data_IF_818998257368
#
_entry.id   IF_818998257368
#
_cell.length_a   1.000
_cell.length_b   1.000
_cell.length_c   1.000
_cell.angle_alpha   90.00
_cell.angle_beta   90.00
_cell.angle_gamma   90.00
#
_symmetry.space_group_name_H-M   'P 1'
#
loop_
_entity.id
_entity.type
_entity.pdbx_description
1 polymer ?
#
# COMPACT_ATOMS: atom_id res chain seq x y z
N UNK A 1 0.96 -38.19 -13.73
CA UNK A 1 1.08 -39.55 -13.24
C UNK A 1 2.37 -39.27 -11.98
N UNK A 2 1.86 -39.28 -11.19
CA UNK A 2 2.99 -39.34 -10.24
C UNK A 2 2.31 -39.96 -8.78
N UNK A 3 3.03 -40.59 -7.86
CA UNK A 3 2.70 -41.39 -6.53
C UNK A 3 3.57 -41.07 -5.51
N UNK A 4 3.23 -40.33 -4.61
CA UNK A 4 3.98 -40.01 -3.13
C UNK A 4 3.63 -41.29 -2.31
N UNK A 5 4.36 -42.21 -2.06
CA UNK A 5 4.55 -43.88 -1.27
C UNK A 5 5.78 -43.34 -0.47
N UNK A 6 5.80 -42.71 1.40
CA UNK A 6 6.30 -42.98 2.38
C UNK A 6 5.56 -44.06 3.67
N UNK A 7 6.37 -45.19 3.33
CA UNK A 7 5.85 -46.36 4.09
C UNK A 7 7.24 -46.62 5.35
N UNK A 8 7.51 -47.44 5.97
CA UNK A 8 7.96 -47.97 7.10
C UNK A 8 8.88 -47.38 8.15
N UNK A 9 8.87 -46.03 7.76
CA UNK A 9 10.05 -45.14 8.02
C UNK A 9 9.49 -44.56 9.52
N UNK A 10 9.78 -45.62 10.64
CA UNK A 10 9.93 -45.09 11.99
C UNK A 10 10.33 -44.22 12.32
N UNK A 11 11.46 -43.64 11.97
CA UNK A 11 12.22 -42.34 12.77
C UNK A 11 11.69 -41.23 11.83
N UNK A 12 10.65 -41.36 11.05
CA UNK A 12 10.64 -39.35 9.67
C UNK A 12 9.48 -39.29 11.07
N UNK A 13 9.42 -37.84 11.06
CA UNK A 13 8.87 -37.03 12.20
C UNK A 13 7.93 -36.24 11.18
N UNK A 14 8.52 -36.08 10.03
CA UNK A 14 8.12 -34.86 9.06
C UNK A 14 8.72 -34.99 7.53
N UNK A 15 7.70 -34.60 6.70
CA UNK A 15 7.95 -34.32 5.30
C UNK A 15 8.55 -33.44 4.34
N UNK A 16 9.56 -32.78 5.50
CA UNK A 16 10.18 -31.37 4.98
C UNK A 16 11.17 -31.51 3.89
N UNK A 17 11.10 -30.56 2.73
CA UNK A 17 11.60 -31.10 1.52
C UNK A 17 10.91 -31.16 0.42
N UNK A 18 9.47 -31.60 0.59
CA UNK A 18 8.25 -31.85 -0.18
C UNK A 18 7.84 -30.64 -0.21
N UNK A 19 7.87 -28.99 0.03
CA UNK A 19 6.84 -28.28 -0.10
C UNK A 19 6.60 -27.45 -0.96
N UNK A 20 7.59 -27.90 -2.16
CA UNK A 20 7.05 -27.80 -3.67
C UNK A 20 5.89 -28.07 -4.33
N UNK A 21 5.98 -29.66 -3.95
CA UNK A 21 4.66 -30.21 -4.59
C UNK A 21 3.14 -29.63 -4.64
N UNK A 22 3.08 -29.80 -6.18
CA UNK A 22 1.81 -28.62 -6.45
C UNK A 22 0.68 -30.24 -6.70
N UNK A 23 1.25 -31.20 -7.41
CA UNK A 23 -0.02 -32.33 -7.86
C UNK A 23 0.84 -33.71 -7.50
N UNK A 24 0.08 -34.26 -6.50
CA UNK A 24 -0.16 -35.90 -6.43
C UNK A 24 -0.87 -36.70 -7.60
N UNK A 25 -0.75 -37.41 -7.98
CA UNK A 25 -1.60 -38.03 -9.36
C UNK A 25 -2.41 -39.08 -8.73
N UNK A 26 -1.65 -40.31 -9.06
CA UNK A 26 -2.34 -41.81 -8.76
C UNK A 26 -2.25 -42.20 -7.30
N UNK A 27 -1.47 -41.83 -6.54
CA UNK A 27 -1.60 -42.17 -5.19
C UNK A 27 -0.53 -41.21 -4.12
N UNK A 28 -1.31 -40.97 -2.86
CA UNK A 28 -0.61 -40.26 -1.84
C UNK A 28 -0.60 -41.79 -0.81
N UNK A 29 0.53 -42.46 -0.54
CA UNK A 29 0.41 -43.29 0.36
C UNK A 29 1.09 -42.86 1.75
N UNK A 30 0.95 -42.34 2.93
CA UNK A 30 1.86 -42.21 4.28
C UNK A 30 1.13 -43.35 5.27
N UNK A 31 2.46 -44.81 5.11
CA UNK A 31 1.87 -45.75 5.84
C UNK A 31 2.98 -46.25 6.69
N UNK A 32 2.63 -46.45 8.09
CA UNK A 32 3.64 -46.98 9.09
C UNK A 32 4.62 -46.39 9.60
N UNK A 33 4.88 -45.02 9.04
CA UNK A 33 5.81 -43.73 9.80
C UNK A 33 5.27 -43.96 11.33
N UNK A 34 5.63 -44.73 12.38
CA UNK A 34 5.16 -44.17 13.87
C UNK A 34 5.54 -42.79 14.34
N UNK A 35 6.70 -42.78 14.12
CA UNK A 35 6.80 -40.97 14.67
C UNK A 35 6.29 -39.55 13.65
N UNK A 36 5.67 -40.05 12.42
CA UNK A 36 5.18 -38.87 11.64
C UNK A 36 4.09 -38.03 12.25
N UNK A 37 4.53 -36.80 12.53
CA UNK A 37 3.60 -36.04 13.00
C UNK A 37 3.31 -34.80 12.26
N UNK A 38 3.92 -34.34 11.42
CA UNK A 38 4.06 -33.37 10.56
C UNK A 38 4.02 -33.35 8.69
N UNK A 39 2.98 -33.37 7.99
CA UNK A 39 3.07 -33.15 6.85
C UNK A 39 2.64 -31.82 6.12
N UNK A 40 2.96 -30.95 7.06
CA UNK A 40 2.98 -29.45 6.29
C UNK A 40 3.46 -29.34 5.49
N UNK A 41 4.75 -29.79 4.55
CA UNK A 41 5.28 -29.83 3.22
C UNK A 41 3.75 -29.86 2.35
N UNK A 42 3.09 -30.61 2.65
CA UNK A 42 1.87 -31.21 1.51
C UNK A 42 1.01 -30.00 1.53
N UNK A 43 1.13 -28.56 2.58
CA UNK A 43 0.33 -27.40 2.30
C UNK A 43 -0.03 -27.02 0.69
N UNK A 44 1.22 -27.31 0.23
CA UNK A 44 1.10 -26.71 -1.28
C UNK A 44 0.04 -27.84 -2.52
N UNK A 45 -0.07 -29.15 -2.24
CA UNK A 45 -0.54 -29.55 -3.01
C UNK A 45 -2.03 -29.29 -3.58
N UNK A 46 -1.95 -29.00 -4.84
CA UNK A 46 -3.79 -28.28 -5.28
C UNK A 46 -4.20 -29.64 -6.35
N UNK A 47 -3.89 -30.37 -6.05
CA UNK A 47 -3.96 -31.42 -7.16
C UNK A 47 -3.81 -32.96 -6.37
N UNK A 48 -5.21 -33.54 -6.13
CA UNK A 48 -5.01 -35.02 -5.55
C UNK A 48 -5.68 -35.96 -6.40
N UNK A 49 -4.94 -36.79 -6.92
CA UNK A 49 -6.07 -37.80 -7.95
C UNK A 49 -5.71 -38.95 -7.25
N UNK A 50 -6.54 -39.92 -8.00
CA UNK A 50 -6.30 -41.89 -7.15
C UNK A 50 -6.76 -42.19 -6.12
N UNK A 51 -5.69 -43.21 -5.09
CA UNK A 51 -6.31 -43.74 -4.09
C UNK A 51 -5.06 -42.61 -2.81
N UNK A 52 -5.83 -42.01 -1.82
CA UNK A 52 -5.38 -41.37 -0.79
C UNK A 52 -4.93 -42.23 0.49
N UNK A 53 -4.22 -42.87 1.13
CA UNK A 53 -3.99 -43.63 1.99
C UNK A 53 -3.10 -43.31 3.19
N UNK A 54 -3.51 -42.72 4.77
CA UNK A 54 -2.87 -42.11 5.64
C UNK A 54 -3.22 -43.33 6.53
N UNK A 55 -2.03 -44.43 7.03
CA UNK A 55 -1.94 -45.31 8.18
C UNK A 55 -0.71 -45.60 9.09
N UNK A 56 -1.61 -45.98 10.44
CA UNK A 56 -0.26 -46.36 11.34
C UNK A 56 1.18 -45.04 11.43
N UNK A 57 0.84 -43.70 11.30
CA UNK A 57 1.31 -43.13 11.64
C UNK A 57 0.86 -42.25 12.84
N UNK A 58 1.91 -41.12 13.80
CA UNK A 58 1.06 -40.40 14.59
C UNK A 58 0.50 -38.98 14.21
N UNK A 59 0.27 -38.42 13.34
CA UNK A 59 -0.27 -37.62 12.85
C UNK A 59 -1.69 -37.09 13.50
N UNK A 60 -1.83 -36.29 14.41
CA UNK A 60 -3.41 -35.57 14.67
C UNK A 60 -3.30 -34.23 14.11
N UNK A 61 -3.09 -33.87 13.35
CA UNK A 61 -3.22 -32.85 11.85
C UNK A 61 -2.93 -33.59 11.16
N UNK A 62 -3.65 -33.88 9.81
CA UNK A 62 -3.27 -33.61 8.35
C UNK A 62 -4.12 -33.45 7.15
N UNK A 63 -4.91 -32.09 7.61
CA UNK A 63 -6.05 -31.35 6.75
C UNK A 63 -4.71 -30.70 5.72
N UNK A 64 -5.19 -30.44 4.37
CA UNK A 64 -4.49 -29.80 3.65
C UNK A 64 -5.47 -29.47 2.53
N UNK A 65 -4.88 -28.14 1.62
CA UNK A 65 -6.21 -27.64 0.82
C UNK A 65 -6.27 -29.28 -0.04
N UNK A 66 -5.65 -29.83 -0.83
CA UNK A 66 -6.13 -30.96 -1.81
C UNK A 66 -6.93 -31.94 -1.05
N UNK A 67 -6.70 -32.51 0.04
CA UNK A 67 -7.39 -33.33 0.56
C UNK A 67 -8.44 -32.91 1.07
N UNK A 68 -8.99 -31.97 1.59
CA UNK A 68 -10.21 -31.53 2.34
C UNK A 68 -11.34 -31.47 0.91
N UNK A 69 -10.71 -30.97 -0.31
CA UNK A 69 -11.43 -30.51 -1.50
C UNK A 69 -11.69 -32.32 -2.27
N UNK A 70 -10.94 -33.41 -1.93
CA UNK A 70 -11.03 -34.40 -2.06
C UNK A 70 -12.61 -34.81 -1.66
N UNK A 71 -12.25 -34.54 -0.13
CA UNK A 71 -13.19 -34.77 1.22
C UNK A 71 -14.63 -34.60 1.08
N UNK A 72 -15.00 -33.50 0.57
CA UNK A 72 -15.70 -32.67 0.34
C UNK A 72 -16.53 -32.86 -1.23
N UNK A 73 -16.04 -33.58 -2.08
CA UNK A 73 -17.06 -34.22 -3.45
C UNK A 73 -17.00 -35.34 -3.30
N UNK A 74 -16.88 -36.08 -1.79
CA UNK A 74 -17.29 -37.57 -1.15
C UNK A 74 -15.84 -38.57 -2.58
N UNK A 75 -15.64 -39.19 -2.09
CA UNK A 75 -14.68 -40.33 -2.54
C UNK A 75 -14.33 -41.60 -1.63
N UNK A 76 -14.80 -42.84 -2.57
CA UNK A 76 -14.26 -44.30 -1.48
C UNK A 76 -13.03 -44.40 -1.86
N UNK A 77 -12.44 -43.85 -2.40
CA UNK A 77 -10.66 -44.34 -2.59
C UNK A 77 -9.82 -43.56 -1.51
N UNK A 78 -10.49 -42.64 -0.32
CA UNK A 78 -9.62 -41.87 0.59
C UNK A 78 -9.83 -43.18 2.02
N UNK A 79 -8.38 -43.61 2.10
CA UNK A 79 -9.14 -44.39 3.80
C UNK A 79 -7.57 -43.89 4.80
N UNK A 80 -8.32 -43.56 6.02
CA UNK A 80 -7.84 -42.55 6.78
C UNK A 80 -7.95 -43.50 8.31
N UNK A 81 -7.08 -44.18 8.38
CA UNK A 81 -7.17 -45.32 9.89
C UNK A 81 -5.69 -45.03 10.74
N UNK A 82 -5.93 -45.62 12.04
CA UNK A 82 -4.66 -45.72 12.75
C UNK A 82 -3.70 -44.80 13.06
N UNK A 83 -3.92 -43.62 13.11
CA UNK A 83 -3.10 -42.27 13.45
C UNK A 83 -3.74 -41.63 14.62
N UNK A 84 -3.36 -40.38 14.74
CA UNK A 84 -3.27 -40.00 16.17
C UNK A 84 -4.91 -39.13 15.95
N UNK A 85 -5.59 -38.73 17.04
CA UNK A 85 -6.72 -38.04 17.63
C UNK A 85 -6.79 -36.80 16.31
N UNK A 86 -7.78 -36.68 15.72
CA UNK A 86 -7.83 -34.95 14.35
C UNK A 86 -7.74 -35.91 12.95
N UNK A 87 -6.87 -37.13 12.70
CA UNK A 87 -6.34 -37.63 11.53
C UNK A 87 -6.47 -39.08 11.62
N UNK A 88 -7.59 -39.69 12.61
CA UNK A 88 -7.80 -41.48 12.75
C UNK A 88 -8.79 -41.96 12.17
N UNK A 89 -10.03 -40.91 11.40
CA UNK A 89 -10.44 -41.63 10.51
C UNK A 89 -11.38 -40.30 9.18
N UNK A 90 -11.77 -40.77 8.13
CA UNK A 90 -11.80 -39.86 6.86
C UNK A 90 -13.28 -38.21 7.72
N UNK A 91 -14.24 -39.01 8.91
CA UNK A 91 -14.96 -38.02 9.44
C UNK A 91 -13.91 -36.93 10.00
N UNK A 92 -13.45 -37.80 11.47
CA UNK A 92 -12.33 -36.64 11.74
C UNK A 92 -11.58 -35.89 11.01
N UNK A 93 -10.92 -35.95 10.14
CA UNK A 93 -10.16 -35.38 8.65
C UNK A 93 -11.12 -34.26 8.27
N UNK A 94 -12.21 -34.72 8.16
CA UNK A 94 -13.59 -34.37 7.15
C UNK A 94 -14.27 -32.60 8.37
N UNK A 95 -14.60 -33.29 9.43
CA UNK A 95 -14.75 -32.33 10.37
C UNK A 95 -13.33 -31.13 10.55
N UNK A 96 -12.70 -31.66 10.54
CA UNK A 96 -11.02 -30.49 10.73
C UNK A 96 -10.81 -29.66 9.48
N UNK A 97 -11.78 -30.16 8.65
CA UNK A 97 -11.47 -29.41 7.43
C UNK A 97 -12.03 -28.06 7.73
N UNK A 98 -13.13 -28.14 8.59
CA UNK A 98 -13.99 -26.99 8.83
C UNK A 98 -15.13 -26.40 7.85
N UNK A 99 -15.78 -25.60 8.08
CA UNK A 99 -16.58 -24.84 7.46
C UNK A 99 -15.99 -23.53 7.15
N UNK A 100 -15.86 -23.44 5.42
CA UNK A 100 -15.25 -21.62 5.12
C UNK A 100 -16.27 -20.82 6.05
N UNK A 101 -15.50 -19.62 7.17
CA UNK A 101 -16.04 -18.95 7.07
C UNK A 101 -15.06 -17.64 6.94
N UNK A 102 -15.57 -16.18 7.21
CA UNK A 102 -14.82 -15.08 7.39
C UNK A 102 -14.74 -15.04 8.79
N UNK A 103 -13.53 -14.81 9.11
CA UNK A 103 -12.60 -14.93 10.41
C UNK A 103 -12.66 -13.12 10.82
N UNK A 104 -11.75 -12.84 9.37
CA UNK A 104 -11.46 -11.18 10.02
C UNK A 104 -12.34 -10.30 8.37
N UNK A 105 -13.10 -10.17 8.71
CA UNK A 105 -13.49 -9.28 7.20
C UNK A 105 -12.73 -8.06 7.06
N UNK A 106 -12.37 -7.54 5.80
CA UNK A 106 -12.12 -6.22 5.25
C UNK A 106 -12.21 -5.15 6.27
N UNK A 107 -11.17 -4.12 6.06
CA UNK A 107 -11.43 -2.66 7.27
C UNK A 107 -12.74 -1.75 6.79
N UNK A 108 -13.61 -1.72 7.72
CA UNK A 108 -14.66 -0.96 7.66
C UNK A 108 -14.44 0.65 6.27
N UNK A 109 -13.28 1.15 6.83
CA UNK A 109 -13.29 2.42 5.97
C UNK A 109 -12.24 2.83 5.81
N UNK A 110 -11.40 3.05 4.65
CA UNK A 110 -9.91 4.38 4.82
C UNK A 110 -10.44 5.64 4.17
N UNK A 111 -9.85 5.95 4.58
CA UNK A 111 -9.91 7.58 3.87
C UNK A 111 -8.21 7.93 3.51
N UNK A 112 -7.83 7.96 2.50
CA UNK A 112 -6.35 8.56 1.93
C UNK A 112 -6.64 9.55 0.95
N UNK A 113 -4.77 10.35 0.56
CA UNK A 113 -4.87 11.06 -0.50
C UNK A 113 -4.39 10.65 -1.69
N UNK A 114 -4.97 11.32 -2.74
CA UNK A 114 -4.42 10.19 -4.15
C UNK A 114 -3.40 10.48 -4.50
N UNK A 115 -2.97 8.92 -5.22
CA UNK A 115 -1.45 8.55 -5.17
C UNK A 115 -0.81 7.55 -3.64
N UNK A 116 -1.91 7.59 -2.74
CA UNK A 116 -1.65 6.51 -1.32
C UNK A 116 -1.60 5.37 -1.97
N UNK A 117 -0.79 4.37 -1.49
CA UNK A 117 -0.94 2.78 -1.27
C UNK A 117 -2.02 2.68 -0.22
N UNK A 118 -3.27 1.59 -1.01
CA UNK A 118 -4.18 0.77 -0.22
C UNK A 118 -4.29 -0.45 -0.17
N UNK A 119 -3.97 -0.93 0.86
CA UNK A 119 -4.54 -2.69 1.27
C UNK A 119 -5.39 -2.91 2.29
N UNK A 120 -6.11 -3.81 1.60
CA UNK A 120 -7.66 -4.34 2.70
C UNK A 120 -7.33 -5.91 2.16
N UNK A 121 -7.07 -6.90 3.92
CA UNK A 121 -7.20 -7.66 4.08
C UNK A 121 -8.55 -8.92 4.12
N UNK A 122 -8.74 -9.89 3.93
CA UNK A 122 -9.81 -10.86 4.45
C UNK A 122 -8.96 -11.60 5.22
N UNK A 123 -9.40 -12.48 5.82
CA UNK A 123 -9.03 -13.91 6.72
C UNK A 123 -10.10 -14.78 6.37
N UNK A 124 -10.17 -16.32 6.21
CA UNK A 124 -11.68 -16.97 6.42
C UNK A 124 -10.90 -18.01 7.43
N UNK A 125 -11.31 -18.90 7.98
CA UNK A 125 -11.20 -20.70 8.30
C UNK A 125 -11.64 -21.22 7.19
N UNK A 126 -11.28 -22.58 7.25
CA UNK A 126 -11.32 -23.35 6.22
C UNK A 126 -10.09 -23.20 5.02
N UNK A 127 -10.80 -23.48 3.92
CA UNK A 127 -10.08 -23.50 2.75
C UNK A 127 -10.60 -22.84 1.71
N UNK A 128 -10.32 -21.47 1.22
CA UNK A 128 -10.70 -20.73 0.04
C UNK A 128 -10.14 -21.86 -1.36
N UNK A 129 -10.92 -21.36 -2.33
CA UNK A 129 -10.39 -22.03 -3.79
C UNK A 129 -10.23 -20.39 -4.53
N UNK A 130 -10.83 -19.57 -4.43
CA UNK A 130 -10.74 -18.12 -5.13
C UNK A 130 -11.27 -16.82 -4.51
N UNK A 131 -10.52 -16.03 -4.48
CA UNK A 131 -11.39 -14.44 -3.93
C UNK A 131 -11.18 -13.98 -5.55
N UNK A 132 -12.67 -12.96 -5.63
CA UNK A 132 -12.33 -12.39 -6.34
C UNK A 132 -13.23 -10.07 -5.44
N UNK A 133 -12.82 -9.53 -5.92
CA UNK A 133 -12.85 -8.20 -5.39
C UNK A 133 -14.06 -7.42 -6.48
N UNK A 134 -14.50 -6.72 -5.83
CA UNK A 134 -15.37 -6.15 -6.54
C UNK A 134 -15.50 -4.49 -6.16
N UNK A 135 -15.78 -3.76 -6.72
CA UNK A 135 -16.11 -2.33 -6.68
C UNK A 135 -17.27 -1.92 -6.85
N UNK A 136 -18.30 -1.37 -6.57
CA UNK A 136 -19.56 -1.00 -6.88
C UNK A 136 -20.63 -2.20 -7.32
N UNK A 137 -20.18 -3.08 -7.02
CA UNK A 137 -20.82 -4.80 -8.01
C UNK A 137 -19.60 -4.84 -9.46
N UNK A 138 -19.15 -4.06 -9.43
CA UNK A 138 -18.30 -4.56 -10.70
C UNK A 138 -16.49 -5.48 -10.25
N UNK A 139 -16.58 -6.27 -11.32
CA UNK A 139 -15.38 -6.95 -11.08
C UNK A 139 -13.97 -5.99 -10.73
N UNK A 140 -13.25 -6.09 -9.53
CA UNK A 140 -11.86 -5.52 -10.19
C UNK A 140 -11.37 -6.88 -10.44
N UNK A 141 -10.27 -6.59 -11.91
CA UNK A 141 -9.50 -7.58 -12.34
C UNK A 141 -8.41 -7.36 -11.52
N UNK A 142 -8.04 -8.78 -12.07
CA UNK A 142 -6.38 -9.42 -11.25
C UNK A 142 -6.52 -9.42 -9.62
N UNK A 143 -7.51 -9.16 -9.12
CA UNK A 143 -7.70 -8.80 -7.75
C UNK A 143 -8.31 -10.10 -7.00
N UNK A 144 -7.00 -11.03 -7.21
CA UNK A 144 -7.59 -12.57 -6.77
C UNK A 144 -7.27 -13.04 -5.62
N UNK A 145 -6.36 -12.06 -4.75
CA UNK A 145 -6.19 -12.90 -3.67
C UNK A 145 -6.57 -12.59 -2.09
N UNK A 146 -6.66 -13.08 -0.95
CA UNK A 146 -7.03 -12.74 0.24
C UNK A 146 -6.39 -10.95 0.61
N UNK A 147 -5.87 -10.43 -0.14
CA UNK A 147 -5.25 -9.10 -0.26
C UNK A 147 -6.06 -8.44 -1.38
N UNK A 148 -7.07 -7.28 -1.12
CA UNK A 148 -7.03 -6.18 -1.96
C UNK A 148 -5.49 -5.60 -2.16
N UNK A 149 -4.96 -5.26 -3.16
CA UNK A 149 -3.70 -4.34 -3.40
C UNK A 149 -3.96 -2.81 -4.37
N UNK A 150 -4.34 -1.91 -4.16
CA UNK A 150 -4.82 -0.85 -4.94
C UNK A 150 -3.37 -0.23 -4.69
N UNK A 151 -2.55 0.56 -5.51
CA UNK A 151 -1.55 1.18 -5.71
C UNK A 151 -1.61 2.70 -6.55
N UNK A 152 -0.94 3.73 -6.06
CA UNK A 152 -1.35 5.12 -6.79
C UNK A 152 -2.85 5.37 -6.66
N UNK A 153 -3.57 5.41 -6.14
CA UNK A 153 -5.21 5.21 -5.50
C UNK A 153 -5.10 7.00 -6.57
N UNK A 154 -6.48 7.23 -6.87
CA UNK A 154 -6.87 8.09 -7.63
C UNK A 154 -8.41 8.75 -7.15
N UNK A 155 -9.24 9.73 -6.93
CA UNK A 155 -10.19 9.85 -6.37
C UNK A 155 -11.10 9.29 -7.33
N UNK A 156 -11.18 8.72 -8.92
CA UNK A 156 -11.89 7.91 -9.43
C UNK A 156 -12.29 6.26 -8.53
N UNK A 157 -10.85 5.84 -7.61
CA UNK A 157 -10.91 4.88 -7.34
C UNK A 157 -11.66 4.77 -5.60
N UNK A 158 -12.53 5.74 -5.60
CA UNK A 158 -12.95 5.90 -4.15
C UNK A 158 -14.33 5.10 -4.86
N UNK A 159 -14.80 4.08 -3.44
CA UNK A 159 -16.01 3.29 -3.77
C UNK A 159 -16.03 2.04 -2.81
N UNK A 160 -17.16 1.52 -2.81
CA UNK A 160 -17.26 0.23 -1.83
C UNK A 160 -16.51 -1.23 -2.39
N UNK A 161 -15.60 -1.87 -1.64
CA UNK A 161 -15.11 -2.92 -1.74
C UNK A 161 -15.60 -4.39 -1.08
N UNK A 162 -16.09 -5.32 -2.30
CA UNK A 162 -16.56 -6.44 -1.23
C UNK A 162 -15.36 -7.27 -2.11
N UNK A 163 -15.27 -7.95 -1.39
CA UNK A 163 -14.49 -9.67 -1.83
C UNK A 163 -15.40 -11.24 -1.32
N UNK A 164 -16.10 -11.28 -2.64
CA UNK A 164 -16.65 -12.99 -2.82
C UNK A 164 -15.59 -14.17 -2.64
N UNK A 165 -15.28 -14.66 -1.73
CA UNK A 165 -14.49 -16.17 -1.64
C UNK A 165 -14.95 -17.21 -1.62
N UNK A 166 -14.94 -18.13 -2.48
CA UNK A 166 -15.06 -19.16 -3.01
C UNK A 166 -14.40 -20.40 -2.14
N UNK A 167 -15.22 -21.74 -1.70
CA UNK A 167 -14.70 -23.17 -1.25
C UNK A 167 -15.74 -23.83 -2.58
N UNK A 168 -14.93 -25.20 -2.80
CA UNK A 168 -15.31 -26.00 -3.07
C UNK A 168 -16.73 -26.24 -3.25
N UNK A 169 -17.95 -25.96 -1.65
CA UNK A 169 -19.27 -26.01 -1.51
C UNK A 169 -20.37 -24.77 -1.00
N UNK A 170 -19.02 -23.41 -0.91
CA UNK A 170 -19.99 -22.34 -0.65
C UNK A 170 -19.32 -21.35 -1.18
N UNK A 171 -20.36 -19.98 -1.34
CA UNK A 171 -19.52 -18.85 -1.32
C UNK A 171 -19.90 -17.73 -0.65
N UNK A 172 -19.02 -17.11 0.35
CA UNK A 172 -19.07 -15.81 1.11
C UNK A 172 -19.05 -14.82 0.47
N UNK A 173 -19.35 -13.69 0.99
CA UNK A 173 -19.54 -11.99 0.63
C UNK A 173 -18.90 -11.06 1.64
N UNK A 174 -18.36 -10.67 2.11
CA UNK A 174 -17.16 -10.13 2.74
C UNK A 174 -18.28 -8.47 2.98
N UNK A 175 -18.18 -8.31 4.50
CA UNK A 175 -19.33 -6.71 4.98
C UNK A 175 -18.15 -5.87 3.92
N UNK A 176 -18.87 -4.94 3.25
CA UNK A 176 -18.23 -3.48 2.49
C UNK A 176 -16.43 -3.35 3.01
N UNK A 177 -15.96 -2.51 2.58
CA UNK A 177 -14.52 -1.82 2.55
C UNK A 177 -14.72 -0.41 1.59
N UNK A 178 -14.82 0.48 2.00
CA UNK A 178 -15.48 1.99 1.93
C UNK A 178 -13.85 2.27 1.96
N UNK A 179 -13.53 2.69 0.53
CA UNK A 179 -12.42 3.73 0.07
C UNK A 179 -12.79 5.31 0.08
N UNK A 180 -12.08 6.06 0.84
CA UNK A 180 -12.77 7.60 0.33
C UNK A 180 -11.13 7.71 -0.49
N UNK A 181 -11.17 8.34 -1.45
CA UNK A 181 -9.49 9.06 -1.85
C UNK A 181 -10.29 10.98 -2.15
N UNK A 182 -9.27 11.16 -1.11
CA UNK A 182 -9.30 13.07 -1.16
C UNK A 182 -8.16 13.28 -2.31
N UNK A 183 -8.78 14.27 -3.10
CA UNK A 183 -8.28 14.89 -4.03
C UNK A 183 -7.07 15.90 -3.39
N UNK A 184 -5.55 15.88 -4.36
CA UNK A 184 -4.44 16.85 -3.70
C UNK A 184 -4.72 18.06 -5.03
N UNK A 185 -4.79 19.22 -4.72
CA UNK A 185 -5.01 20.71 -5.02
C UNK A 185 -3.50 21.12 -5.98
N UNK A 186 -3.58 20.94 -6.83
CA UNK A 186 -2.24 21.05 -7.99
C UNK A 186 -1.76 23.03 -7.16
N UNK A 187 -0.44 22.74 -6.44
CA UNK A 187 0.05 24.09 -5.21
C UNK A 187 0.62 25.29 -6.32
N UNK A 188 0.79 25.89 -5.73
CA UNK A 188 1.47 27.29 -6.97
C UNK A 188 1.78 28.37 -5.98
N UNK A 189 2.99 28.91 -6.16
CA UNK A 189 3.74 30.12 -5.24
C UNK A 189 4.35 31.25 -6.11
N UNK A 190 3.33 32.20 -6.39
CA UNK A 190 3.87 33.46 -6.60
C UNK A 190 4.68 34.44 -6.15
N UNK A 191 5.52 35.22 -6.60
CA UNK A 191 6.11 36.44 -5.78
C UNK A 191 5.57 38.09 -6.78
N UNK A 192 5.16 38.89 -6.36
CA UNK A 192 5.19 40.13 -6.64
C UNK A 192 6.06 40.79 -7.55
N UNK A 193 7.45 40.37 -7.06
CA UNK A 193 8.26 40.93 -7.86
C UNK A 193 9.45 41.30 -7.02
N UNK A 194 10.81 41.62 -7.41
CA UNK A 194 12.30 41.07 -6.48
C UNK A 194 11.89 42.35 -5.37
N UNK A 195 12.82 42.07 -4.63
CA UNK A 195 12.90 43.52 -3.13
C UNK A 195 14.35 44.30 -4.36
N UNK A 196 14.18 44.97 -3.37
CA UNK A 196 14.82 46.58 -4.03
C UNK A 196 14.50 47.84 -3.28
N UNK A 197 15.81 48.57 -3.88
CA UNK A 197 15.97 49.42 -2.07
C UNK A 197 14.67 50.56 -1.80
N UNK A 198 13.66 50.35 -3.07
CA UNK A 198 12.45 51.14 -2.94
C UNK A 198 11.05 50.03 -2.07
N UNK A 199 11.65 48.69 -2.51
CA UNK A 199 10.61 47.94 -2.18
C UNK A 199 11.22 46.64 -1.38
N UNK A 200 11.03 46.72 -0.16
CA UNK A 200 11.58 46.41 1.02
C UNK A 200 10.83 45.27 1.42
N UNK A 201 9.65 45.21 1.03
CA UNK A 201 8.98 43.92 1.38
C UNK A 201 7.82 43.42 -0.18
N UNK A 202 7.94 42.09 -0.42
CA UNK A 202 7.11 41.72 -1.21
C UNK A 202 6.63 40.79 -0.81
N UNK A 203 5.53 40.07 -1.65
CA UNK A 203 4.08 39.17 -1.77
C UNK A 203 4.22 37.66 -1.83
N UNK A 204 4.41 36.67 -1.12
CA UNK A 204 4.31 35.56 -1.69
C UNK A 204 2.88 35.06 -1.47
N UNK A 205 2.28 34.59 -3.06
CA UNK A 205 0.87 34.13 -3.17
C UNK A 205 0.57 32.99 -3.70
N UNK A 206 0.16 32.30 -2.98
CA UNK A 206 -0.24 30.75 -2.78
C UNK A 206 -1.46 30.61 -3.83
N UNK A 207 -1.88 29.12 -4.13
CA UNK A 207 -2.79 28.63 -5.08
C UNK A 207 -2.81 27.50 -4.55
N UNK A 208 -4.22 27.19 -5.12
CA UNK A 208 -5.08 25.85 -4.32
C UNK A 208 -4.75 25.93 -2.89
N UNK A 209 -5.64 24.33 -2.08
CA UNK A 209 -6.07 24.41 -1.07
C UNK A 209 -6.70 25.21 -0.38
N UNK A 210 -7.06 24.83 1.40
CA UNK A 210 -7.68 25.75 2.04
C UNK A 210 -7.07 25.84 3.20
N UNK A 211 -5.90 25.64 3.66
CA UNK A 211 -4.91 26.24 4.68
C UNK A 211 -3.39 26.30 4.01
N UNK A 212 -2.76 27.37 4.47
CA UNK A 212 -1.28 27.46 3.96
C UNK A 212 -0.24 27.33 5.52
N UNK A 213 0.58 26.82 4.61
CA UNK A 213 2.37 26.73 5.34
C UNK A 213 3.17 27.06 4.63
N UNK A 214 4.03 28.44 4.99
CA UNK A 214 4.73 28.90 4.23
C UNK A 214 6.13 28.74 4.88
N UNK A 215 6.95 28.99 4.11
CA UNK A 215 8.35 28.56 4.99
C UNK A 215 9.37 28.81 4.21
N UNK A 216 10.54 29.74 4.63
CA UNK A 216 11.58 30.89 4.11
C UNK A 216 12.35 31.47 4.88
N UNK A 217 13.51 32.05 4.31
CA UNK A 217 14.39 33.17 5.62
C UNK A 217 13.82 33.90 5.78
N UNK A 218 13.09 34.11 7.18
CA UNK A 218 12.90 35.20 8.42
C UNK A 218 11.29 35.02 8.08
N UNK A 219 11.05 33.75 7.36
CA UNK A 219 9.11 33.90 7.57
C UNK A 219 8.79 32.04 7.96
N UNK A 220 8.01 32.08 8.91
CA UNK A 220 7.02 30.96 9.12
C UNK A 220 5.71 31.08 9.40
N UNK A 221 4.77 31.09 8.54
CA UNK A 221 3.05 31.40 8.79
C UNK A 221 2.63 30.25 8.31
N UNK A 222 1.58 30.17 9.59
CA UNK A 222 0.22 28.80 8.86
C UNK A 222 -1.05 29.82 9.59
N UNK A 223 -1.56 29.30 8.39
CA UNK A 223 -3.16 29.41 8.68
C UNK A 223 -3.78 29.79 7.37
N UNK A 224 -5.70 30.42 7.56
CA UNK A 224 -5.95 30.13 6.21
C UNK A 224 -5.66 31.61 4.94
N UNK A 225 -4.69 32.35 5.62
CA UNK A 225 -4.20 33.35 4.40
C UNK A 225 -2.95 32.67 3.28
N UNK A 226 -3.58 32.84 2.27
CA UNK A 226 -2.77 32.27 1.09
C UNK A 226 -1.98 33.78 0.49
N UNK A 227 -1.72 34.30 1.64
CA UNK A 227 -0.57 35.75 1.23
C UNK A 227 0.55 35.55 2.52
N UNK A 228 1.61 35.78 2.07
CA UNK A 228 2.77 35.97 3.03
C UNK A 228 4.10 37.39 3.03
N UNK A 229 4.24 38.26 3.58
CA UNK A 229 4.91 39.15 3.63
C UNK A 229 6.54 38.93 3.61
N UNK A 230 7.03 38.97 2.63
CA UNK A 230 8.59 38.51 2.77
C UNK A 230 9.52 39.86 2.85
N UNK A 231 10.65 40.02 3.51
CA UNK A 231 11.66 40.91 3.24
C UNK A 231 13.00 40.56 3.19
N UNK A 232 13.33 38.95 2.84
CA UNK A 232 14.62 38.50 2.70
C UNK A 232 14.77 37.97 1.45
N UNK A 233 15.76 37.62 0.43
CA UNK A 233 15.78 37.03 -0.26
C UNK A 233 15.80 35.93 -0.36
N UNK A 234 15.54 34.38 -1.15
CA UNK A 234 16.12 33.24 -0.90
C UNK A 234 15.35 32.69 -1.76
N UNK A 235 15.37 31.13 -1.12
CA UNK A 235 13.78 30.06 -1.33
C UNK A 235 13.07 30.23 -0.40
N UNK A 236 11.38 30.14 -1.02
CA UNK A 236 10.22 29.94 -0.32
C UNK A 236 9.66 29.07 -1.05
N UNK A 237 9.30 28.11 0.51
CA UNK A 237 8.12 27.04 0.23
C UNK A 237 6.64 27.61 1.07
N UNK A 238 6.08 26.56 0.16
CA UNK A 238 4.67 26.97 0.76
C UNK A 238 4.01 25.30 1.15
N UNK A 239 3.44 25.37 1.91
CA UNK A 239 2.94 23.75 2.08
C UNK A 239 1.23 24.07 1.82
N UNK A 240 0.21 23.33 0.99
CA UNK A 240 -1.23 24.14 1.32
C UNK A 240 -1.58 22.32 1.45
N UNK A 241 -2.74 23.07 2.29
CA UNK A 241 -3.49 21.44 2.50
C UNK A 241 -4.82 21.91 1.64
N UNK A 242 -5.38 20.98 1.09
CA UNK A 242 -6.87 20.90 0.50
C UNK A 242 -8.13 20.32 1.98
N UNK A 243 -9.49 20.52 1.42
CA UNK A 243 -10.75 20.66 2.62
C UNK A 243 -10.31 19.33 2.96
N UNK A 244 -10.10 18.20 2.08
CA UNK A 244 -10.00 17.06 2.28
C UNK A 244 -8.49 16.37 3.56
N UNK A 245 -8.28 17.36 3.24
CA UNK A 245 -6.28 17.55 4.57
C UNK A 245 -5.38 16.74 3.94
N UNK A 246 -5.27 16.56 2.38
CA UNK A 246 -4.36 16.57 1.69
C UNK A 246 -3.67 17.11 1.81
N UNK A 247 -2.11 17.20 1.55
CA UNK A 247 -1.08 18.30 1.30
C UNK A 247 -0.03 18.21 0.10
N UNK A 248 0.13 19.42 -0.42
CA UNK A 248 1.21 19.53 -1.57
C UNK A 248 1.58 20.59 -1.67
N UNK A 249 3.09 21.11 -1.69
CA UNK A 249 4.11 21.44 -1.71
C UNK A 249 4.50 22.48 -3.36
N UNK A 250 4.51 23.74 -2.99
CA UNK A 250 5.08 24.57 -4.30
C UNK A 250 6.45 25.48 -3.82
N UNK A 251 7.20 25.84 -4.07
CA UNK A 251 8.19 26.58 -4.39
C UNK A 251 8.42 27.84 -5.14
N UNK A 252 9.30 29.17 -4.76
CA UNK A 252 9.57 30.09 -5.80
C UNK A 252 10.78 30.58 -4.76
N UNK A 253 11.48 31.44 -5.79
CA UNK A 253 12.40 32.15 -5.50
C UNK A 253 12.36 33.65 -4.67
N UNK A 254 12.58 34.47 -4.26
CA UNK A 254 12.75 35.77 -4.18
C UNK A 254 13.83 35.99 -4.39
N UNK A 255 14.58 37.10 -5.17
CA UNK A 255 15.31 37.99 -5.66
C UNK A 255 15.27 38.80 -5.09
N UNK A 256 16.78 40.02 -4.79
CA UNK A 256 16.73 41.21 -4.44
C UNK A 256 17.61 41.90 -5.15
N UNK A 257 17.24 42.95 -5.87
CA UNK A 257 18.26 43.84 -6.95
C UNK A 257 18.59 45.04 -6.63
N UNK A 258 19.59 44.62 -5.40
CA UNK A 258 19.95 45.59 -4.10
C UNK A 258 21.33 46.03 -4.65
N UNK A 259 21.43 45.75 -6.31
CA UNK A 259 23.03 46.54 -7.01
C UNK A 259 22.54 47.11 -7.64
N UNK A 260 22.08 48.76 -6.66
CA UNK A 260 22.24 50.26 -7.88
C UNK A 260 23.82 49.98 -7.77
N UNK A 261 24.20 49.91 -8.72
CA UNK A 261 25.84 50.27 -9.46
C UNK A 261 25.79 52.09 -8.70
N UNK A 262 26.61 52.30 -7.65
CA UNK A 262 26.70 53.91 -6.79
C UNK A 262 27.03 54.86 -7.94
N UNK A 263 26.16 55.54 -8.22
CA UNK A 263 26.41 56.82 -8.88
C UNK A 263 27.86 57.53 -8.89
N UNK A 264 28.94 56.96 -9.93
CA UNK A 264 29.81 57.36 -10.22
C UNK A 264 30.14 59.17 -10.21
N UNK A 265 30.67 59.82 -9.21
CA UNK A 265 30.73 60.76 -9.08
C UNK A 265 32.06 61.34 -10.39
N UNK A 266 31.32 62.02 -11.50
CA UNK A 266 32.34 62.62 -12.84
C UNK A 266 32.78 64.17 -12.30
N UNK A 267 34.08 64.23 -11.74
CA UNK A 267 34.42 65.64 -11.26
C UNK A 267 35.28 66.30 -12.48
N UNK A 268 34.71 67.49 -12.42
CA UNK A 268 35.05 68.19 -13.88
C UNK A 268 36.38 69.00 -13.73
N UNK A 269 37.09 69.10 -12.92
CA UNK A 269 37.77 69.82 -12.48
C UNK A 269 39.59 69.08 -12.38
N UNK A 270 40.45 70.02 -13.28
CA UNK A 270 41.80 69.82 -13.05
C UNK A 270 42.69 70.88 -12.77
N UNK A 271 41.97 72.08 -12.33
CA UNK A 271 42.73 73.26 -11.84
C UNK A 271 42.84 73.60 -10.81
N UNK A 272 43.33 74.27 -10.10
CA UNK A 272 43.46 74.87 -8.34
C UNK A 272 43.31 76.16 -8.30
N UNK A 273 42.20 76.68 -9.18
CA UNK A 273 41.67 77.86 -8.81
C UNK A 273 40.46 77.86 -8.33
N UNK A 274 39.82 79.27 -7.69
CA UNK A 274 38.95 79.29 -6.22
C UNK A 274 37.35 79.54 -7.08
N UNK A 275 37.25 78.37 -7.68
CA UNK A 275 35.58 78.75 -7.98
C UNK A 275 34.57 77.33 -7.43
N UNK A 276 33.76 77.66 -7.49
CA UNK A 276 32.54 76.98 -6.95
C UNK A 276 32.41 75.47 -7.94
N UNK A 277 32.91 74.23 -7.26
CA UNK A 277 33.08 73.13 -7.87
C UNK A 277 31.23 72.37 -7.72
N UNK A 278 31.21 72.65 -9.13
CA UNK A 278 29.67 71.63 -9.47
C UNK A 278 30.08 70.54 -9.05
N UNK A 279 29.03 69.75 -8.56
CA UNK A 279 28.85 67.92 -8.56
C UNK A 279 27.49 67.90 -9.50
N UNK A 280 27.71 67.02 -9.91
CA UNK A 280 26.56 66.95 -10.56
C UNK A 280 26.67 65.00 -10.54
N UNK A 281 25.62 64.22 -10.11
CA UNK A 281 25.08 62.91 -9.73
C UNK A 281 24.48 62.80 -11.04
N UNK A 282 24.98 62.13 -12.30
CA UNK A 282 23.96 61.38 -12.87
C UNK A 282 23.87 59.52 -12.46
N UNK A 283 22.69 59.62 -11.95
CA UNK A 283 21.74 57.90 -12.31
C UNK A 283 20.62 57.62 -12.67
N UNK A 284 20.42 56.51 -13.63
CA UNK A 284 18.77 56.56 -13.75
C UNK A 284 18.18 56.28 -12.75
N UNK A 285 17.13 57.56 -12.36
CA UNK A 285 15.81 57.02 -11.51
C UNK A 285 15.10 56.01 -12.45
N UNK A 286 15.03 55.31 -11.53
CA UNK A 286 13.91 53.97 -12.28
C UNK A 286 13.11 53.85 -10.88
#
# INVERSE_FOLDING_TARGET
MGYLSVTASSSLTSLNGLENLTVIGDELHLGGNRSLIDISALNNVRTLGGIIQFDKNSLSNCTFYALCERLAVGSESIRIYLNGQGCNSVEQVQANCGAIAITNPPPGLSTVCAGSNVMASVSTSGFATSYLWYKNGVTVPSQTSATLSLTNVQTGDAGNYVVVITSSTTSLTSSPFQLVVNSVDNPGLAVSGPLTCATTSVTLTASGGSTYSFNGPGLTQSGPSNRAAVSQPGMFSVIITSAGGCTASAFTTVVSNTDLQAPTLLTSATTTTIQPISVTASGLLQ
#
